data_IF_906358317402
#
_entry.id   IF_906358317402
#
_cell.length_a   1.000
_cell.length_b   1.000
_cell.length_c   1.000
_cell.angle_alpha   90.00
_cell.angle_beta   90.00
_cell.angle_gamma   90.00
#
_symmetry.space_group_name_H-M   'P 1'
#
loop_
_entity.id
_entity.type
_entity.pdbx_description
1 polymer ?
#
# COMPACT_ATOMS: atom_id res chain seq x y z
N UNK A 1 12.25 17.38 1.42
CA UNK A 1 11.96 16.92 0.14
C UNK A 1 12.15 15.50 -0.15
N UNK A 2 11.76 14.72 -0.62
CA UNK A 2 11.58 12.76 -0.37
C UNK A 2 12.44 12.55 -1.75
N UNK A 3 12.55 13.54 -2.51
CA UNK A 3 13.58 13.08 -3.91
C UNK A 3 14.77 13.55 -3.36
N UNK A 4 15.20 14.30 -2.39
CA UNK A 4 16.58 14.67 -1.97
C UNK A 4 17.20 13.24 -1.11
N UNK A 5 15.90 13.15 -0.20
CA UNK A 5 16.47 11.86 0.90
C UNK A 5 16.51 11.04 0.23
N UNK A 6 15.63 10.83 -0.79
CA UNK A 6 15.64 9.05 -1.57
C UNK A 6 16.82 8.55 -2.31
N UNK A 7 17.70 9.90 -2.65
CA UNK A 7 19.23 10.17 -3.25
C UNK A 7 20.10 10.15 -2.20
N UNK A 8 19.60 10.19 -1.18
CA UNK A 8 20.78 10.26 -0.44
C UNK A 8 20.63 9.02 0.41
N UNK A 9 19.39 8.50 0.44
CA UNK A 9 19.40 6.68 0.55
C UNK A 9 19.99 6.05 -0.34
N UNK A 10 19.76 6.11 -1.13
CA UNK A 10 20.61 5.30 -2.63
C UNK A 10 21.68 4.80 -2.58
N UNK A 11 22.42 6.18 -2.60
CA UNK A 11 24.33 6.38 -2.17
C UNK A 11 24.50 6.37 -0.95
N UNK A 12 24.01 5.71 -0.09
CA UNK A 12 23.79 5.78 1.49
C UNK A 12 24.78 4.07 1.55
N UNK A 13 25.44 4.13 2.81
CA UNK A 13 25.39 3.07 3.89
C UNK A 13 24.62 2.59 4.01
N UNK A 14 24.49 0.98 4.48
CA UNK A 14 23.14 0.57 5.25
C UNK A 14 23.45 1.19 6.81
N UNK A 15 24.30 1.37 7.26
CA UNK A 15 23.95 2.68 8.50
C UNK A 15 23.45 3.48 8.60
N UNK A 16 24.23 4.54 7.58
CA UNK A 16 23.01 5.64 7.39
C UNK A 16 21.66 5.65 6.59
N UNK A 17 21.47 4.32 6.17
CA UNK A 17 20.13 4.86 5.50
C UNK A 17 19.52 4.26 6.73
N UNK A 18 20.01 3.28 7.51
CA UNK A 18 18.69 3.17 8.56
C UNK A 18 18.84 4.72 9.87
N UNK A 19 19.80 5.57 9.97
CA UNK A 19 19.90 6.63 10.33
C UNK A 19 18.54 7.82 9.60
N UNK A 20 18.81 7.83 8.56
CA UNK A 20 17.97 8.94 7.90
C UNK A 20 16.57 8.72 8.07
N UNK A 21 16.68 7.41 7.79
CA UNK A 21 15.36 6.68 7.52
C UNK A 21 14.63 6.68 9.13
N UNK A 22 15.40 7.03 10.16
CA UNK A 22 14.72 6.57 11.41
C UNK A 22 14.61 8.36 12.11
N UNK A 23 15.00 9.06 11.22
CA UNK A 23 14.67 10.47 11.41
C UNK A 23 13.50 11.16 11.05
N UNK A 24 13.01 10.38 9.70
CA UNK A 24 11.97 10.64 8.72
C UNK A 24 10.65 10.25 9.51
N UNK A 25 10.68 8.91 10.04
CA UNK A 25 9.30 8.23 10.69
C UNK A 25 9.16 8.83 11.82
N UNK A 26 10.27 9.45 12.77
CA UNK A 26 10.09 10.34 13.76
C UNK A 26 9.67 11.75 13.49
N UNK A 27 9.69 12.34 12.49
CA UNK A 27 9.36 13.53 12.33
C UNK A 27 8.24 13.95 11.35
N UNK A 28 7.75 12.51 11.03
CA UNK A 28 6.65 11.97 10.20
C UNK A 28 4.80 12.36 11.24
N UNK A 29 4.98 13.44 12.00
CA UNK A 29 3.81 14.59 12.73
C UNK A 29 2.26 14.16 11.50
N UNK A 30 1.72 14.05 11.88
CA UNK A 30 -0.12 13.98 11.49
C UNK A 30 -0.11 15.10 10.71
N UNK A 31 0.48 16.47 10.58
CA UNK A 31 0.44 17.25 10.05
C UNK A 31 1.45 17.44 8.53
N UNK A 32 2.37 15.98 8.52
CA UNK A 32 3.24 15.63 7.67
C UNK A 32 3.43 13.76 7.40
N UNK A 33 2.38 13.51 7.69
CA UNK A 33 1.90 11.89 7.33
C UNK A 33 2.33 11.26 5.84
N UNK A 34 2.46 12.39 5.05
CA UNK A 34 2.43 11.82 3.71
C UNK A 34 4.53 11.99 3.54
N UNK A 35 5.31 12.35 4.43
CA UNK A 35 6.23 12.22 4.41
C UNK A 35 7.15 10.54 4.33
N UNK A 36 6.18 10.10 4.94
CA UNK A 36 6.71 8.42 5.33
C UNK A 36 6.80 7.61 3.76
N UNK A 37 5.62 8.00 3.42
CA UNK A 37 5.14 7.34 2.48
C UNK A 37 6.30 7.92 0.80
N UNK A 38 5.84 9.47 0.96
CA UNK A 38 7.24 9.95 -0.32
C UNK A 38 8.34 9.56 -0.31
N UNK A 39 8.88 9.35 0.99
CA UNK A 39 9.91 8.51 0.91
C UNK A 39 10.41 7.65 1.03
N UNK A 40 9.51 6.58 1.64
CA UNK A 40 9.55 5.12 1.17
C UNK A 40 9.53 4.49 -0.38
N UNK A 41 8.08 5.44 -0.90
CA UNK A 41 8.32 5.19 -2.67
C UNK A 41 8.92 5.83 -3.09
N UNK A 42 9.76 7.18 -2.79
CA UNK A 42 10.98 7.14 -3.49
C UNK A 42 12.23 6.53 -3.46
N UNK A 43 12.52 5.97 -2.27
CA UNK A 43 13.45 4.90 -2.20
C UNK A 43 13.34 3.49 -3.49
N UNK A 44 11.79 2.54 -2.73
CA UNK A 44 11.80 2.17 -3.69
C UNK A 44 11.69 2.66 -5.60
N UNK A 45 11.46 3.54 -5.87
CA UNK A 45 11.54 4.31 -7.27
C UNK A 45 12.98 4.20 -7.84
N UNK A 46 14.02 4.71 -6.65
CA UNK A 46 15.39 4.60 -7.01
C UNK A 46 16.41 3.70 -6.59
N UNK A 47 16.13 2.77 -5.90
CA UNK A 47 16.56 1.60 -5.05
C UNK A 47 15.95 0.74 -4.54
N UNK A 48 14.82 -0.30 -4.62
CA UNK A 48 13.83 -0.68 -4.08
C UNK A 48 14.79 -2.01 -2.85
N UNK A 49 15.96 -2.63 -3.35
CA UNK A 49 16.52 -3.38 -1.89
C UNK A 49 16.91 -2.48 -1.18
N UNK A 50 17.12 -1.02 -0.95
CA UNK A 50 17.37 -0.08 0.48
C UNK A 50 16.33 -0.70 1.30
N UNK A 51 14.97 -0.91 0.69
CA UNK A 51 13.93 -0.77 1.63
C UNK A 51 14.27 -2.57 2.54
N UNK A 52 15.37 -3.24 2.08
CA UNK A 52 15.07 -4.98 3.24
C UNK A 52 16.38 -4.30 4.05
N UNK A 53 16.90 -3.42 3.68
CA UNK A 53 18.20 -3.05 4.87
C UNK A 53 17.62 -2.09 5.92
N UNK A 54 16.47 -1.74 6.00
CA UNK A 54 15.73 -0.74 6.80
C UNK A 54 15.60 -1.50 8.25
N UNK A 55 15.84 -0.85 9.30
CA UNK A 55 15.50 -2.12 10.36
C UNK A 55 13.87 -1.64 10.77
N UNK A 56 13.69 -3.17 11.07
CA UNK A 56 12.34 -3.83 10.78
C UNK A 56 11.18 -2.57 11.31
N UNK A 57 10.96 -2.62 12.69
CA UNK A 57 10.53 -1.66 13.44
C UNK A 57 10.37 0.08 13.27
N UNK A 58 11.33 0.13 12.38
CA UNK A 58 11.54 1.74 11.64
C UNK A 58 10.59 1.40 10.64
N UNK A 59 10.92 0.63 9.92
CA UNK A 59 9.87 0.34 8.30
C UNK A 59 8.72 -0.16 8.87
N UNK A 60 8.18 -0.88 9.82
CA UNK A 60 6.64 -1.12 9.97
C UNK A 60 6.12 0.21 10.56
N UNK A 61 7.20 1.35 11.37
CA UNK A 61 6.20 2.86 12.11
C UNK A 61 6.26 3.40 10.34
N UNK A 62 6.75 3.16 9.36
CA UNK A 62 6.93 3.97 7.89
C UNK A 62 5.72 3.23 7.99
N UNK A 63 5.49 2.19 7.33
CA UNK A 63 4.33 1.34 6.59
C UNK A 63 3.37 1.53 7.22
N UNK A 64 2.91 1.50 8.63
CA UNK A 64 1.91 2.38 9.24
C UNK A 64 1.19 4.15 8.84
N UNK A 65 2.42 4.51 9.64
CA UNK A 65 2.50 6.40 8.87
C UNK A 65 1.83 6.32 7.43
N UNK A 66 1.98 5.70 6.62
CA UNK A 66 1.85 5.30 5.09
C UNK A 66 0.42 5.40 4.61
N UNK A 67 -0.25 3.84 5.40
CA UNK A 67 -1.23 3.54 5.64
C UNK A 67 -1.93 5.00 6.02
N UNK A 68 -1.87 5.31 7.49
CA UNK A 68 -2.82 5.87 8.01
C UNK A 68 -2.69 7.38 7.15
N UNK A 69 -1.80 8.05 6.82
CA UNK A 69 -1.78 8.96 5.83
C UNK A 69 -3.19 8.37 4.54
N UNK A 70 -2.94 7.79 3.79
CA UNK A 70 -3.81 7.20 2.52
C UNK A 70 -5.23 7.15 2.66
N UNK A 71 -5.52 6.67 4.32
CA UNK A 71 -6.84 6.71 4.72
C UNK A 71 -7.29 8.23 5.41
N UNK A 72 -7.00 9.06 5.67
CA UNK A 72 -6.97 10.23 6.38
C UNK A 72 -7.03 10.92 5.52
N UNK A 73 -6.51 10.81 3.87
CA UNK A 73 -6.68 11.88 2.47
C UNK A 73 -7.84 11.48 2.06
N UNK A 74 -8.86 10.38 2.02
CA UNK A 74 -10.04 9.80 1.96
C UNK A 74 -11.24 10.33 2.34
N UNK A 75 -10.72 10.66 3.74
CA UNK A 75 -11.70 11.18 4.74
C UNK A 75 -11.78 13.03 4.53
N UNK A 76 -10.99 13.72 3.61
CA UNK A 76 -10.81 14.94 4.46
C UNK A 76 -10.71 15.64 3.02
N UNK A 77 -10.36 15.64 1.99
CA UNK A 77 -9.84 16.21 0.59
C UNK A 77 -10.29 15.54 -0.70
N UNK A 78 -10.76 16.10 -1.38
CA UNK A 78 -11.38 15.42 -2.72
C UNK A 78 -10.59 14.74 -3.29
N UNK A 79 -11.12 13.96 -4.76
CA UNK A 79 -10.46 13.05 -5.07
C UNK A 79 -9.21 12.81 -5.57
N UNK A 80 -8.50 13.80 -6.23
CA UNK A 80 -7.48 13.58 -6.85
C UNK A 80 -6.42 13.21 -6.02
N UNK A 81 -6.54 13.70 -4.32
CA UNK A 81 -5.20 13.75 -3.33
C UNK A 81 -5.10 12.21 -3.21
N UNK A 82 -6.71 11.58 -3.02
CA UNK A 82 -6.28 10.17 -2.46
C UNK A 82 -6.30 9.31 -3.90
N UNK A 83 -6.18 9.26 -5.36
CA UNK A 83 -5.67 8.74 -6.04
C UNK A 83 -4.25 8.97 -6.16
N UNK A 84 -3.69 9.70 -5.79
CA UNK A 84 -2.40 9.75 -5.73
C UNK A 84 -1.67 8.88 -4.45
N UNK A 85 -2.19 8.91 -3.04
CA UNK A 85 -1.88 7.59 -2.00
C UNK A 85 -2.36 6.35 -2.56
N UNK A 86 -3.26 5.80 -3.19
CA UNK A 86 -3.19 5.07 -3.33
C UNK A 86 -2.06 4.19 -4.64
N UNK A 87 -1.86 5.26 -5.71
CA UNK A 87 -1.34 5.18 -6.21
C UNK A 87 0.51 4.47 -5.76
N UNK A 88 0.45 5.90 -4.64
CA UNK A 88 1.88 5.63 -3.94
C UNK A 88 2.24 3.79 -2.89
N UNK A 89 0.87 4.01 -2.20
CA UNK A 89 0.71 2.95 -2.07
C UNK A 89 0.57 0.99 -2.92
N UNK A 90 -0.09 1.53 -3.73
CA UNK A 90 0.20 0.11 -4.46
C UNK A 90 1.25 0.03 -5.32
N UNK A 91 2.01 1.34 -5.57
CA UNK A 91 3.98 1.25 -6.01
C UNK A 91 4.37 0.70 -5.21
N UNK A 92 4.30 0.60 -3.69
CA UNK A 92 5.26 0.39 -3.00
C UNK A 92 5.37 -1.04 -2.65
N UNK A 93 3.73 -1.44 -2.84
CA UNK A 93 3.37 -3.23 -2.50
C UNK A 93 4.04 -3.50 -3.80
N UNK A 94 4.10 -3.11 -4.84
CA UNK A 94 4.22 -3.88 -6.45
C UNK A 94 6.15 -3.99 -6.73
N UNK A 95 7.00 -3.09 -6.02
CA UNK A 95 8.00 -3.22 -6.51
C UNK A 95 8.75 -3.34 -4.93
N UNK A 96 8.18 -3.89 -4.13
CA UNK A 96 9.22 -4.50 -2.97
C UNK A 96 9.10 -6.08 -2.62
N UNK A 97 9.76 -6.83 -1.50
CA UNK A 97 9.41 -7.85 -1.52
C UNK A 97 8.03 -8.34 -1.42
N UNK A 98 7.90 -9.83 -0.87
CA UNK A 98 6.73 -10.12 -0.55
C UNK A 98 6.36 -9.72 0.82
N UNK A 99 7.59 -9.92 1.73
CA UNK A 99 7.40 -9.56 3.06
C UNK A 99 7.04 -8.09 3.42
N UNK A 100 7.50 -7.19 2.66
CA UNK A 100 7.00 -5.96 3.28
C UNK A 100 5.42 -5.84 2.52
N UNK A 101 5.35 -6.00 1.06
CA UNK A 101 3.85 -6.66 0.90
C UNK A 101 2.71 -6.21 1.68
N UNK A 102 3.19 -7.97 2.22
CA UNK A 102 2.23 -8.64 3.20
C UNK A 102 1.86 -7.57 4.59
N UNK A 103 2.90 -7.30 4.71
CA UNK A 103 3.06 -5.80 6.07
C UNK A 103 1.76 -5.28 5.68
N UNK A 104 2.26 -4.40 4.33
CA UNK A 104 1.23 -3.33 3.97
C UNK A 104 -0.05 -3.62 3.77
N UNK A 105 -0.34 -4.78 3.86
CA UNK A 105 -1.87 -5.65 3.80
C UNK A 105 -1.93 -5.70 4.57
N UNK A 106 -1.32 -6.36 5.70
CA UNK A 106 -1.71 -6.57 6.82
C UNK A 106 -2.13 -5.43 7.96
N UNK A 107 -1.45 -3.92 7.65
CA UNK A 107 -2.17 -3.07 8.11
C UNK A 107 -2.97 -2.14 7.31
N UNK A 108 -3.27 -2.70 6.04
CA UNK A 108 -4.32 -1.87 5.60
C UNK A 108 -6.10 -3.04 5.87
N UNK A 109 -5.23 -3.70 6.57
CA UNK A 109 -6.50 -4.52 7.18
C UNK A 109 -6.91 -3.95 8.74
N UNK A 110 -5.59 -4.03 9.61
CA UNK A 110 -5.56 -3.70 10.93
C UNK A 110 -6.83 -2.01 10.57
N UNK A 111 -6.02 -1.38 10.18
CA UNK A 111 -6.86 0.18 9.78
C UNK A 111 -7.93 0.51 8.73
N UNK A 112 -8.56 -0.58 8.64
CA UNK A 112 -9.77 -0.70 7.24
C UNK A 112 -11.15 -0.35 8.47
N UNK A 113 -11.52 0.91 8.35
CA UNK A 113 -13.00 1.60 8.68
C UNK A 113 -13.95 0.98 8.25
N UNK A 114 -14.95 0.73 8.62
CA UNK A 114 -16.17 0.82 8.10
C UNK A 114 -17.18 2.38 7.18
N UNK A 115 -16.07 2.49 6.51
CA UNK A 115 -16.79 3.52 5.62
C UNK A 115 -16.70 2.97 4.21
N UNK A 116 -17.57 3.96 3.76
CA UNK A 116 -18.20 4.16 2.21
C UNK A 116 -17.32 4.21 1.11
N UNK A 117 -15.64 4.43 1.83
CA UNK A 117 -14.30 4.87 0.82
C UNK A 117 -13.55 3.87 1.13
N UNK A 118 -13.86 2.45 0.77
CA UNK A 118 -12.53 1.51 0.99
C UNK A 118 -11.26 1.72 -0.05
N UNK A 119 -9.77 2.32 0.94
CA UNK A 119 -8.99 2.30 0.41
C UNK A 119 -8.21 0.55 -0.43
N UNK A 120 -8.75 -0.11 0.91
CA UNK A 120 -8.36 -1.51 0.16
C UNK A 120 -8.69 -1.99 -1.45
N UNK A 121 -10.24 -1.51 -1.43
CA UNK A 121 -10.47 -2.22 -2.97
C UNK A 121 -9.73 -1.24 -3.78
N UNK A 122 -9.55 -0.14 -3.68
CA UNK A 122 -8.45 0.85 -4.77
C UNK A 122 -7.40 0.62 -4.86
N UNK A 123 -6.59 -0.14 -3.76
CA UNK A 123 -5.10 -0.50 -3.73
C UNK A 123 -5.42 -1.81 -4.39
N UNK A 124 -6.21 -2.92 -3.97
CA UNK A 124 -6.08 -4.03 -5.09
C UNK A 124 -6.29 -4.11 -6.58
N UNK A 125 -6.78 -3.32 -6.42
CA UNK A 125 -7.43 -3.18 -7.93
C UNK A 125 -5.69 -2.22 -8.91
N UNK A 126 -5.82 -1.40 -8.47
CA UNK A 126 -4.47 -0.68 -8.63
C UNK A 126 -3.03 -1.60 -8.57
N UNK A 127 -3.02 -2.77 -7.85
CA UNK A 127 -2.35 -3.82 -7.94
C UNK A 127 -2.30 -4.71 -8.86
N UNK A 128 -3.71 -4.66 -9.29
CA UNK A 128 -3.80 -5.77 -10.13
C UNK A 128 -3.85 -5.36 -11.63
N UNK A 129 -3.58 -4.03 -11.93
CA UNK A 129 -3.66 -3.22 -12.85
C UNK A 129 -2.08 -3.09 -13.35
N UNK A 130 -1.54 -3.02 -11.81
CA UNK A 130 0.14 -2.84 -12.32
C UNK A 130 1.15 -3.69 -12.33
N UNK A 131 0.86 -5.03 -11.86
CA UNK A 131 1.68 -6.48 -11.36
C UNK A 131 0.56 -7.42 -10.94
N UNK A 132 -0.23 -7.57 -11.77
CA UNK A 132 -1.06 -9.31 -11.78
C UNK A 132 -0.28 -10.37 -11.36
N UNK A 133 1.38 -10.42 -11.49
CA UNK A 133 1.93 -11.31 -10.76
C UNK A 133 2.18 -11.34 -9.21
N UNK A 134 2.66 -10.41 -9.45
CA UNK A 134 2.68 -9.81 -7.64
C UNK A 134 0.93 -9.87 -6.53
N UNK A 135 0.05 -9.74 -7.07
CA UNK A 135 -1.32 -9.07 -6.56
C UNK A 135 -1.48 -11.37 -6.35
N UNK A 136 -1.36 -12.08 -7.30
CA UNK A 136 -1.07 -13.92 -7.31
C UNK A 136 -0.33 -13.98 -6.25
N UNK A 137 1.06 -13.82 -6.36
CA UNK A 137 1.95 -14.28 -5.29
C UNK A 137 1.45 -13.96 -4.29
N UNK A 138 0.51 -12.30 -4.06
CA UNK A 138 0.38 -11.90 -2.14
C UNK A 138 -0.97 -12.48 -2.07
N UNK A 139 -1.79 -12.82 -3.08
CA UNK A 139 -3.07 -14.02 -2.82
C UNK A 139 -2.78 -15.15 -2.12
N UNK A 140 -1.42 -16.10 -3.06
CA UNK A 140 -1.11 -17.56 -2.61
C UNK A 140 0.25 -17.70 -1.24
N UNK A 141 0.71 -16.53 -0.92
CA UNK A 141 1.83 -16.35 0.24
C UNK A 141 1.27 -16.03 1.51
N UNK A 142 0.21 -15.08 1.19
CA UNK A 142 -0.29 -14.30 2.25
C UNK A 142 -2.25 -14.64 2.35
N UNK A 143 -2.59 -15.46 2.03
CA UNK A 143 -4.48 -15.61 1.77
C UNK A 143 -5.15 -15.31 2.93
N UNK A 144 -4.59 -15.78 4.11
CA UNK A 144 -5.33 -15.25 5.18
C UNK A 144 -5.90 -13.72 4.97
N UNK A 145 -4.55 -12.56 5.03
CA UNK A 145 -4.70 -10.92 5.29
C UNK A 145 -5.56 -10.87 3.58
N UNK A 146 -5.31 -11.14 2.55
CA UNK A 146 -5.73 -10.90 1.42
C UNK A 146 -7.54 -11.60 1.39
N UNK A 147 -7.40 -12.29 2.40
CA UNK A 147 -8.90 -12.77 2.07
C UNK A 147 -9.93 -11.82 2.97
N UNK A 148 -9.35 -11.45 4.02
CA UNK A 148 -9.93 -10.66 4.94
C UNK A 148 -10.14 -9.14 3.85
N UNK A 149 -8.97 -8.99 3.49
CA UNK A 149 -8.75 -7.71 2.87
C UNK A 149 -9.68 -7.26 1.39
N UNK A 150 -9.87 -8.74 0.81
CA UNK A 150 -10.96 -8.69 0.02
C UNK A 150 -12.44 -8.52 0.36
N UNK A 151 -12.95 -9.17 1.14
CA UNK A 151 -14.37 -9.56 2.32
C UNK A 151 -14.59 -7.62 2.71
N UNK A 152 -13.62 -7.33 2.80
CA UNK A 152 -13.28 -5.85 3.56
C UNK A 152 -13.97 -4.82 2.26
N UNK A 153 -13.02 -4.93 1.22
CA UNK A 153 -12.77 -4.44 0.22
C UNK A 153 -14.68 -4.34 -0.71
N UNK A 154 -15.35 -5.61 -1.04
CA UNK A 154 -16.47 -5.60 -1.22
C UNK A 154 -16.94 -5.54 -0.45
N UNK A 155 -17.28 -5.77 1.11
CA UNK A 155 -18.63 -5.24 2.13
C UNK A 155 -18.71 -4.07 1.91
N UNK A 156 -17.76 -2.84 1.80
CA UNK A 156 -17.51 -1.66 1.96
C UNK A 156 -17.32 -1.05 0.32
N UNK A 157 -17.83 -1.81 -0.22
CA UNK A 157 -18.05 -1.27 -1.70
C UNK A 157 -19.46 -0.64 -1.88
N UNK A 158 -19.53 0.78 -2.35
CA UNK A 158 -20.56 0.82 -2.50
C UNK A 158 -21.38 0.65 -4.21
N UNK A 159 -22.88 0.70 -3.93
CA UNK A 159 -23.63 -0.03 -5.10
C UNK A 159 -23.44 0.95 -6.24
N UNK A 160 -22.06 1.79 -6.47
CA UNK A 160 -21.67 2.63 -7.61
C UNK A 160 -21.35 1.75 -8.90
N UNK A 161 -21.32 2.53 -9.92
CA UNK A 161 -20.18 2.05 -11.14
C UNK A 161 -18.89 1.73 -11.02
N UNK A 162 -18.60 3.01 -10.25
CA UNK A 162 -17.25 2.79 -10.03
C UNK A 162 -16.73 1.65 -8.82
N UNK A 163 -17.34 1.47 -7.73
CA UNK A 163 -16.76 0.46 -7.13
C UNK A 163 -17.31 -1.64 -7.85
N UNK A 164 -18.05 -0.88 -9.32
CA UNK A 164 -18.52 -2.36 -9.67
C UNK A 164 -17.21 -2.38 -10.86
N UNK A 165 -16.87 -1.22 -11.19
CA UNK A 165 -15.97 -1.55 -12.54
C UNK A 165 -14.07 -2.22 -11.87
N UNK A 166 -13.87 -1.63 -10.55
CA UNK A 166 -12.91 -2.03 -9.92
C UNK A 166 -13.19 -3.08 -9.53
N UNK A 167 -13.70 -3.97 -8.79
CA UNK A 167 -14.04 -5.49 -8.88
C UNK A 167 -13.84 -6.03 -10.23
N UNK A 168 -14.46 -5.49 -10.95
CA UNK A 168 -14.61 -6.32 -12.17
C UNK A 168 -13.09 -6.50 -12.71
N UNK A 169 -12.29 -5.43 -12.54
CA UNK A 169 -11.03 -5.43 -13.18
C UNK A 169 -10.36 -6.27 -12.34
N UNK A 170 -10.78 -6.10 -10.64
CA UNK A 170 -9.59 -7.09 -10.61
C UNK A 170 -9.87 -8.79 -10.28
N UNK A 171 -11.36 -9.03 -10.76
CA UNK A 171 -11.45 -10.32 -11.46
C UNK A 171 -10.98 -10.60 -12.52
N UNK A 172 -10.84 -9.42 -13.54
CA UNK A 172 -10.51 -10.28 -14.91
C UNK A 172 -8.39 -10.33 -14.81
N UNK A 173 -8.10 -9.92 -13.63
CA UNK A 173 -6.44 -10.03 -13.29
C UNK A 173 -6.19 -11.34 -12.66
N UNK A 174 -7.01 -11.23 -11.98
CA UNK A 174 -6.54 -12.29 -11.02
C UNK A 174 -6.52 -13.72 -11.54
N UNK A 175 -5.59 -14.39 -10.52
CA UNK A 175 -5.68 -16.16 -10.95
C UNK A 175 -7.10 -16.99 -10.44
N UNK A 176 -7.45 -17.94 -11.05
CA UNK A 176 -8.84 -18.52 -10.97
C UNK A 176 -9.41 -18.80 -9.79
N UNK A 177 -8.39 -18.72 -9.03
CA UNK A 177 -8.85 -19.34 -7.26
C UNK A 177 -8.99 -18.00 -7.18
N UNK A 178 -8.72 -16.72 -6.81
CA UNK A 178 -8.55 -15.63 -6.21
C UNK A 178 -9.80 -14.59 -6.87
N UNK A 179 -9.65 -14.70 -7.94
CA UNK A 179 -11.22 -14.93 -9.48
C UNK A 179 -12.49 -15.75 -8.22
N UNK A 180 -12.16 -16.43 -8.31
CA UNK A 180 -13.70 -17.21 -7.97
C UNK A 180 -13.62 -17.02 -6.55
N UNK A 181 -12.76 -16.66 -5.63
CA UNK A 181 -12.98 -15.90 -4.01
C UNK A 181 -13.74 -15.05 -4.46
N UNK A 182 -13.39 -13.90 -4.79
CA UNK A 182 -13.49 -12.37 -5.21
C UNK A 182 -15.49 -12.74 -5.81
N UNK A 183 -15.35 -13.63 -6.52
CA UNK A 183 -16.63 -13.56 -6.89
C UNK A 183 -17.75 -14.25 -5.93
N UNK A 184 -17.49 -15.08 -5.09
CA UNK A 184 -18.01 -15.64 -3.58
C UNK A 184 -18.32 -14.80 -2.25
N UNK A 185 -17.53 -13.53 -2.66
CA UNK A 185 -18.47 -12.67 -1.37
C UNK A 185 -19.31 -11.26 -2.46
N UNK A 186 -19.39 -11.71 -3.64
CA UNK A 186 -20.32 -10.55 -3.90
C UNK A 186 -21.49 -11.15 -3.99
#
# INVERSE_FOLDING_TARGET
DADLIAKVVAAASDELVNKVVDEVSKNSTEENQTLSAQVLKAIVDSDSGKIDIINDDVKDTMIKQTIESAQNQQEGTGIQQSQDMTSIVSDIIVNTDTDTGSKMIEELNNSSTDTENDLSLQVISAISEKDTTKLNTLSENNKEQMDILTESAIKNADASEESADLIAQVVANASDDFANQIIGEV
#
